data_IF_266729246577
#
_entry.id   IF_266729246577
#
_cell.length_a   1.000
_cell.length_b   1.000
_cell.length_c   1.000
_cell.angle_alpha   90.00
_cell.angle_beta   90.00
_cell.angle_gamma   90.00
#
_symmetry.space_group_name_H-M   'P 1'
#
loop_
_entity.id
_entity.type
_entity.pdbx_description
1 polymer ?
#
# COMPACT_ATOMS: atom_id res chain seq x y z
N UNK A 1 -13.67 -24.10 -17.58
CA UNK A 1 -13.89 -23.21 -17.03
C UNK A 1 -13.30 -21.78 -17.27
N UNK A 2 -13.85 -21.11 -18.05
CA UNK A 2 -13.59 -19.62 -18.71
C UNK A 2 -14.08 -18.52 -17.37
N UNK A 3 -12.92 -18.65 -16.69
CA UNK A 3 -13.15 -16.87 -16.09
C UNK A 3 -12.92 -15.93 -16.53
N UNK A 4 -14.08 -15.25 -16.46
CA UNK A 4 -14.61 -13.80 -16.67
C UNK A 4 -13.23 -13.05 -16.65
N UNK A 5 -13.13 -11.59 -16.99
CA UNK A 5 -12.28 -10.96 -16.96
C UNK A 5 -12.01 -10.24 -16.16
N UNK A 6 -13.39 -10.14 -15.19
CA UNK A 6 -13.47 -9.14 -14.12
C UNK A 6 -12.83 -10.07 -12.59
N UNK A 7 -13.31 -11.26 -12.90
CA UNK A 7 -13.20 -12.68 -11.53
C UNK A 7 -11.38 -12.56 -12.07
N UNK A 8 -10.84 -12.41 -13.29
CA UNK A 8 -9.40 -12.58 -13.10
C UNK A 8 -9.06 -11.45 -12.72
N UNK A 9 -9.32 -10.16 -12.53
CA UNK A 9 -8.94 -9.14 -12.19
C UNK A 9 -8.90 -8.99 -10.78
N UNK A 10 -10.09 -9.53 -9.94
CA UNK A 10 -10.08 -9.62 -8.25
C UNK A 10 -9.14 -10.22 -8.04
N UNK A 11 -8.91 -11.54 -8.58
CA UNK A 11 -7.77 -12.74 -8.52
C UNK A 11 -6.52 -12.07 -8.67
N UNK A 12 -6.42 -11.59 -9.44
CA UNK A 12 -4.89 -10.53 -9.44
C UNK A 12 -4.45 -9.42 -8.17
N UNK A 13 -5.58 -8.40 -8.25
CA UNK A 13 -5.78 -7.97 -7.03
C UNK A 13 -5.32 -8.48 -6.11
N UNK A 14 -6.17 -9.51 -5.26
CA UNK A 14 -5.71 -10.19 -3.90
C UNK A 14 -4.35 -10.52 -4.34
N UNK A 15 -4.01 -11.29 -5.23
CA UNK A 15 -3.00 -12.03 -5.32
C UNK A 15 -1.24 -10.65 -5.47
N UNK A 16 -1.76 -9.41 -6.25
CA UNK A 16 -1.43 -8.50 -5.65
C UNK A 16 -0.72 -8.00 -4.54
N UNK A 17 -1.78 -7.85 -3.43
CA UNK A 17 -2.19 -7.67 -2.00
C UNK A 17 -1.21 -8.86 -1.02
N UNK A 18 -1.88 -10.13 -1.55
CA UNK A 18 -1.23 -11.33 -0.79
C UNK A 18 0.36 -10.87 -0.97
N UNK A 19 0.86 -11.02 -2.33
CA UNK A 19 2.18 -10.82 -2.38
C UNK A 19 3.02 -9.78 -1.78
N UNK A 20 2.53 -8.65 -2.12
CA UNK A 20 3.06 -7.59 -0.90
C UNK A 20 2.82 -7.75 0.68
N UNK A 21 1.89 -8.41 1.09
CA UNK A 21 2.08 -8.61 2.27
C UNK A 21 2.95 -10.04 2.98
N UNK A 22 2.99 -10.44 1.96
CA UNK A 22 4.51 -11.48 2.19
C UNK A 22 5.71 -11.02 2.56
N UNK A 23 5.57 -10.16 1.61
CA UNK A 23 7.26 -9.18 1.35
C UNK A 23 7.41 -7.52 2.55
N UNK A 24 5.62 -7.72 3.34
CA UNK A 24 6.00 -6.70 4.49
C UNK A 24 6.89 -6.60 5.49
N UNK A 25 7.50 -5.91 5.92
CA UNK A 25 8.55 -5.82 7.29
C UNK A 25 7.69 -5.01 8.10
N UNK A 26 7.24 -5.26 9.17
CA UNK A 26 6.70 -4.28 10.28
C UNK A 26 7.51 -3.49 10.40
N UNK A 27 7.28 -2.19 10.84
CA UNK A 27 8.32 -0.98 10.79
C UNK A 27 8.65 -1.41 12.54
N UNK A 28 9.86 -0.46 12.65
CA UNK A 28 10.97 -0.47 13.80
C UNK A 28 9.91 -0.16 15.11
N UNK A 29 8.86 1.18 15.10
CA UNK A 29 8.69 1.30 16.02
C UNK A 29 6.96 1.84 16.12
N UNK A 30 6.80 0.54 15.30
CA UNK A 30 4.58 0.54 14.79
C UNK A 30 4.02 -0.45 14.45
N UNK A 31 3.25 -1.11 14.72
CA UNK A 31 2.73 -1.87 14.02
C UNK A 31 1.84 -2.21 12.76
N UNK A 32 2.06 -0.93 11.66
CA UNK A 32 1.72 -0.82 10.67
C UNK A 32 2.96 -1.59 10.25
N UNK A 33 2.40 -2.40 8.47
CA UNK A 33 3.08 -3.14 7.84
C UNK A 33 3.93 -2.30 6.49
N UNK A 34 4.54 -2.39 5.81
CA UNK A 34 5.85 -1.92 5.28
C UNK A 34 5.68 -2.96 3.85
N UNK A 35 5.31 -2.99 2.73
CA UNK A 35 5.59 -3.58 1.48
C UNK A 35 5.99 -2.76 0.66
N UNK A 36 7.51 -2.99 0.16
CA UNK A 36 8.02 -2.41 -0.77
C UNK A 36 7.33 -3.35 -2.60
N UNK A 37 7.27 -1.99 -3.08
CA UNK A 37 6.77 -3.24 -5.40
C UNK A 37 7.87 -2.14 -5.63
N UNK A 38 8.59 -2.71 -6.59
CA UNK A 38 8.80 -2.30 -7.99
C UNK A 38 7.94 -1.26 -8.80
N UNK A 39 8.37 0.07 -8.93
CA UNK A 39 8.13 0.61 -10.04
C UNK A 39 7.53 0.20 -11.45
N UNK A 40 6.27 0.88 -12.09
CA UNK A 40 5.75 -0.18 -13.28
C UNK A 40 5.60 -1.57 -13.61
N UNK A 41 6.06 -2.22 -11.96
CA UNK A 41 5.39 -3.30 -11.88
C UNK A 41 3.69 -3.86 -12.01
N UNK A 42 3.67 -5.14 -12.67
CA UNK A 42 2.26 -5.60 -13.03
C UNK A 42 1.47 -5.42 -11.08
N UNK A 43 2.11 -5.87 -10.34
CA UNK A 43 0.93 -5.63 -8.95
C UNK A 43 1.10 -4.25 -8.93
N UNK A 44 2.14 -3.18 -8.95
CA UNK A 44 1.67 -1.72 -8.96
C UNK A 44 0.84 -1.24 -10.01
N UNK A 45 0.38 -1.69 -11.26
CA UNK A 45 -0.75 -1.40 -11.79
C UNK A 45 -1.84 -1.72 -11.38
N UNK A 46 -2.01 -3.43 -10.94
CA UNK A 46 -2.95 -3.87 -10.35
C UNK A 46 -3.89 -2.50 -9.14
N UNK A 47 -2.59 -2.58 -8.47
CA UNK A 47 -2.90 -1.67 -7.00
C UNK A 47 -3.62 -0.31 -6.97
N UNK A 48 -2.58 0.63 -8.24
CA UNK A 48 -3.28 1.61 -8.65
C UNK A 48 -4.52 1.32 -9.04
N UNK A 49 -4.76 0.89 -9.71
CA UNK A 49 -6.45 0.69 -10.57
C UNK A 49 -7.39 -0.36 -9.57
N UNK A 50 -7.08 -0.40 -8.04
CA UNK A 50 -7.90 -0.98 -7.09
C UNK A 50 -9.14 0.32 -6.72
N UNK A 51 -10.38 -0.39 -6.77
CA UNK A 51 -11.05 1.09 -6.08
C UNK A 51 -11.26 0.47 -4.41
N UNK A 52 -11.08 -0.63 -4.36
CA UNK A 52 -10.36 -0.82 -2.43
C UNK A 52 -9.31 0.19 -2.15
N UNK A 53 -8.49 0.14 -2.74
CA UNK A 53 -6.98 0.42 -1.94
C UNK A 53 -7.07 2.01 -1.95
N UNK A 54 -6.98 2.67 -0.80
CA UNK A 54 -6.52 4.21 -0.51
C UNK A 54 -5.38 4.81 -1.19
N UNK A 55 -5.22 5.61 -2.04
CA UNK A 55 -3.78 5.87 -2.28
C UNK A 55 -3.67 7.16 -1.57
N UNK A 56 -2.24 7.87 -1.08
CA UNK A 56 -1.94 8.86 -0.78
C UNK A 56 -0.73 9.45 -1.78
N UNK A 57 -1.18 9.98 -2.32
CA UNK A 57 -0.12 11.35 -3.18
C UNK A 57 0.65 11.98 -2.20
N UNK A 58 0.75 12.59 -1.22
CA UNK A 58 1.66 13.44 -0.40
C UNK A 58 1.83 12.71 1.07
N UNK A 59 2.64 13.49 2.13
CA UNK A 59 2.75 13.37 3.45
C UNK A 59 1.83 13.71 4.22
N UNK A 60 0.62 14.69 3.72
CA UNK A 60 -0.46 15.34 4.74
C UNK A 60 -1.62 14.07 4.29
N UNK A 61 -1.80 13.53 3.05
CA UNK A 61 -3.07 12.59 2.57
C UNK A 61 -2.67 11.31 3.09
N UNK A 62 -1.48 10.91 3.87
CA UNK A 62 -0.47 9.58 4.59
C UNK A 62 -1.29 10.01 5.85
N UNK A 63 -1.21 10.63 6.39
CA UNK A 63 -1.70 10.84 7.59
C UNK A 63 -3.05 11.56 8.10
N UNK A 64 -3.39 11.72 6.97
CA UNK A 64 -5.04 11.58 7.44
C UNK A 64 -5.44 10.29 6.67
N UNK A 65 -5.11 9.44 6.13
CA UNK A 65 -5.27 8.20 5.91
C UNK A 65 -5.27 6.91 6.79
N UNK A 66 -3.60 7.55 8.06
CA UNK A 66 -3.07 6.92 8.58
C UNK A 66 -4.55 7.10 9.89
N UNK A 67 -4.87 8.11 9.81
CA UNK A 67 -5.90 8.60 11.13
C UNK A 67 -7.38 7.49 10.87
N UNK A 68 -7.92 7.77 9.43
CA UNK A 68 -8.88 6.91 8.89
C UNK A 68 -9.02 5.01 9.81
N UNK A 69 -9.76 4.75 10.30
CA UNK A 69 -9.98 3.37 10.91
C UNK A 69 -10.49 2.71 10.09
N UNK A 70 -10.75 3.50 8.20
CA UNK A 70 -11.75 2.18 7.09
C UNK A 70 -10.67 2.21 6.60
N UNK A 71 -9.75 3.11 6.33
CA UNK A 71 -8.25 2.99 5.25
C UNK A 71 -7.38 1.50 6.11
N UNK A 72 -7.85 0.61 5.25
CA UNK A 72 -7.02 -0.79 6.17
C UNK A 72 -5.75 -1.30 5.26
N UNK A 73 -5.51 -0.65 4.17
CA UNK A 73 -4.61 -0.59 3.24
C UNK A 73 -4.39 0.51 2.31
N UNK A 74 -3.22 0.86 2.01
CA UNK A 74 -2.53 2.43 1.82
C UNK A 74 -1.52 2.25 0.88
N UNK A 75 -1.93 2.82 -0.10
CA UNK A 75 -1.03 2.68 -1.56
C UNK A 75 -0.01 3.97 -1.83
N UNK A 76 1.07 4.20 -1.69
CA UNK A 76 1.86 5.59 -2.00
C UNK A 76 2.85 5.19 -3.37
N UNK A 77 2.51 5.60 -4.28
CA UNK A 77 3.05 5.88 -5.28
C UNK A 77 4.13 6.77 -5.14
N UNK A 78 5.08 6.70 -6.26
CA UNK A 78 6.47 6.96 -6.54
C UNK A 78 6.70 8.37 -6.82
N UNK A 79 5.32 8.93 -7.19
CA UNK A 79 4.90 10.50 -7.71
C UNK A 79 4.42 10.99 -6.26
N UNK A 80 4.53 10.37 -4.99
CA UNK A 80 4.50 10.99 -3.52
C UNK A 80 5.96 11.90 -3.26
N UNK A 81 6.61 10.78 -3.52
CA UNK A 81 8.01 11.29 -3.03
C UNK A 81 7.96 11.38 -1.43
N UNK A 82 7.62 10.36 -0.61
CA UNK A 82 7.34 10.00 0.06
C UNK A 82 8.74 8.76 0.65
N UNK A 83 9.29 9.06 1.85
CA UNK A 83 10.78 8.55 1.97
C UNK A 83 10.36 7.65 2.94
N UNK A 84 11.07 6.72 3.41
CA UNK A 84 11.07 5.80 4.62
C UNK A 84 10.78 6.25 5.95
N UNK A 85 11.54 7.84 6.18
CA UNK A 85 11.56 8.45 7.38
C UNK A 85 10.28 8.94 7.77
N UNK A 86 10.07 9.69 6.11
CA UNK A 86 8.39 10.23 6.57
C UNK A 86 7.37 9.18 6.72
N UNK A 87 7.51 7.86 6.91
CA UNK A 87 6.30 6.80 6.22
C UNK A 87 6.54 6.35 8.23
N UNK A 88 7.77 6.14 8.69
CA UNK A 88 7.67 5.52 10.00
C UNK A 88 7.49 6.69 10.47
N UNK A 89 7.85 8.09 10.65
CA UNK A 89 7.52 9.55 11.74
C UNK A 89 5.54 9.30 11.45
N UNK A 90 5.32 8.98 10.52
CA UNK A 90 3.35 9.24 10.65
C UNK A 90 2.81 8.08 10.79
N UNK A 91 3.98 7.12 10.61
CA UNK A 91 3.07 5.67 11.35
C UNK A 91 3.20 5.07 13.22
N UNK A 92 4.31 6.06 12.94
CA UNK A 92 4.44 6.09 15.29
C UNK A 92 4.03 7.36 15.60
N UNK A 93 3.52 7.96 14.92
CA UNK A 93 2.40 8.76 15.67
C UNK A 93 1.06 8.21 15.84
N UNK A 94 0.04 7.41 14.71
CA UNK A 94 -0.94 6.60 14.49
C UNK A 94 -0.87 5.26 15.28
N UNK A 95 -2.08 5.36 16.58
CA UNK A 95 -2.55 4.01 16.80
C UNK A 95 -2.97 3.26 16.19
N UNK A 96 -3.11 3.31 14.87
CA UNK A 96 -3.75 2.32 14.08
C UNK A 96 -2.74 1.45 13.03
N UNK A 97 -3.39 0.07 12.99
CA UNK A 97 -2.40 -1.02 12.09
C UNK A 97 -2.35 -0.57 11.04
N UNK A 98 -1.90 -0.46 9.67
CA UNK A 98 -2.53 -0.50 8.52
C UNK A 98 -1.15 -0.91 7.34
N UNK A 99 -1.64 -1.76 6.51
CA UNK A 99 -0.75 -2.49 5.61
C UNK A 99 -0.51 -0.72 4.60
N UNK A 100 0.57 -0.64 4.63
CA UNK A 100 1.52 0.22 3.40
C UNK A 100 2.38 -0.11 2.46
N UNK A 101 1.55 -0.27 0.95
CA UNK A 101 2.42 -0.67 -0.42
C UNK A 101 3.00 0.22 -0.27
N UNK A 102 4.51 0.71 -0.45
CA UNK A 102 5.19 1.60 -1.07
C UNK A 102 5.54 1.33 -2.28
N UNK A 103 5.75 2.45 -3.12
CA UNK A 103 6.42 2.19 -4.78
C UNK A 103 7.84 3.08 -4.66
N UNK A 104 8.81 1.69 -5.06
CA UNK A 104 10.14 2.42 -4.97
C UNK A 104 11.12 1.80 -5.99
N UNK A 105 12.08 2.42 -6.16
CA UNK A 105 13.03 1.91 -7.86
C UNK A 105 14.21 1.04 -7.17
N UNK A 106 13.99 0.35 -6.16
CA UNK A 106 14.53 -0.85 -5.68
C UNK A 106 14.26 -2.29 -6.04
#
# INVERSE_FOLDING_TARGET
MTISANEARELLETLAVSHAADKSTHGLQHASRLARLKVNSWQADMIRGSSEIRTANNPPELRALMGDPEATVIFLPQSAMITAEIIERICSESSLNKMIIWETND
#
